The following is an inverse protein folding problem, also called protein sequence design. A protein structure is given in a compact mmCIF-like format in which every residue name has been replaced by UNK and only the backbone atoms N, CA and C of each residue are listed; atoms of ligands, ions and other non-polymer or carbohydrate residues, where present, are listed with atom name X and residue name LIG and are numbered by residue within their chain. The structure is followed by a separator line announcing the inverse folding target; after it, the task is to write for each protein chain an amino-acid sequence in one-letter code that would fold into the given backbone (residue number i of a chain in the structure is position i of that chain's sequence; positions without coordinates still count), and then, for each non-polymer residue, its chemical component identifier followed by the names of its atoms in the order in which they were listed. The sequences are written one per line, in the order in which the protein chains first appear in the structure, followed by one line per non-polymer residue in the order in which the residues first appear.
data_IF_450140847892
#
_entry.id   IF_450140847892
#
_cell.length_a   1.000
_cell.length_b   1.000
_cell.length_c   1.000
_cell.angle_alpha   90.00
_cell.angle_beta   90.00
_cell.angle_gamma   90.00
#
_symmetry.space_group_name_H-M   'P 1'
#
loop_
_entity.id
_entity.type
_entity.pdbx_description
1 polymer ?
#
# COMPACT_ATOMS: atom_id res chain seq x y z
N UNK A 1 4.91 16.18 82.50
CA UNK A 1 5.02 16.67 81.17
C UNK A 1 5.38 15.27 79.73
N UNK A 2 4.69 15.31 79.26
CA UNK A 2 3.72 15.31 78.31
C UNK A 2 3.59 13.84 77.25
N UNK A 3 2.50 13.00 77.18
CA UNK A 3 1.85 12.64 75.55
C UNK A 3 3.19 11.99 75.03
N UNK A 4 2.52 10.33 75.16
CA UNK A 4 1.62 9.76 73.95
C UNK A 4 2.07 9.67 72.23
N UNK A 5 2.39 8.48 71.85
CA UNK A 5 1.42 7.64 70.72
C UNK A 5 2.32 7.12 70.28
N UNK A 6 2.06 5.60 70.08
CA UNK A 6 1.30 4.67 69.31
C UNK A 6 0.93 5.18 67.95
N UNK A 7 1.94 4.81 67.26
CA UNK A 7 1.10 3.38 66.28
C UNK A 7 0.64 3.21 65.08
N UNK A 8 0.68 2.83 63.99
CA UNK A 8 0.42 1.99 62.67
C UNK A 8 0.09 2.88 61.50
N UNK A 9 0.63 2.51 60.69
CA UNK A 9 0.40 1.72 58.89
C UNK A 9 -0.72 3.23 58.23
N UNK A 10 -0.01 3.37 57.21
CA UNK A 10 -0.38 3.19 56.32
C UNK A 10 -0.17 3.55 54.64
N UNK A 11 -0.37 2.87 53.99
CA UNK A 11 0.00 2.41 52.64
C UNK A 11 0.24 3.48 51.93
N UNK A 12 1.02 3.95 50.97
CA UNK A 12 0.54 4.31 49.84
C UNK A 12 1.45 3.77 48.52
N UNK A 13 0.54 2.82 48.07
CA UNK A 13 0.86 1.84 46.94
C UNK A 13 0.83 2.84 45.41
N UNK A 14 1.86 2.52 44.32
CA UNK A 14 1.67 2.41 43.38
C UNK A 14 1.84 3.43 42.21
N UNK A 15 2.09 2.38 41.35
CA UNK A 15 2.82 3.05 39.75
C UNK A 15 3.16 4.29 39.02
N UNK A 16 3.85 4.79 38.21
CA UNK A 16 3.44 3.14 36.55
C UNK A 16 5.10 3.25 35.81
N UNK A 17 5.50 1.85 35.79
CA UNK A 17 6.47 1.23 34.56
C UNK A 17 6.59 2.74 33.88
N UNK A 18 8.28 2.99 33.62
CA UNK A 18 9.10 3.59 31.93
C UNK A 18 9.09 2.13 31.53
N UNK A 19 8.53 1.44 30.72
CA UNK A 19 8.84 0.51 30.31
C UNK A 19 8.00 0.26 29.18
N UNK A 20 8.17 0.35 27.75
CA UNK A 20 7.63 -0.32 26.31
C UNK A 20 7.69 0.83 25.51
N UNK A 21 8.12 0.87 24.01
CA UNK A 21 9.16 -0.12 23.81
C UNK A 21 9.44 0.37 22.20
N UNK A 22 10.99 0.28 22.42
CA UNK A 22 11.87 0.62 21.16
C UNK A 22 11.33 -0.97 20.20
N UNK A 23 11.09 -1.02 19.19
CA UNK A 23 11.22 -2.11 18.47
C UNK A 23 10.05 -3.01 18.16
N UNK A 24 8.81 -2.05 17.07
CA UNK A 24 8.21 -2.89 15.61
C UNK A 24 8.09 -2.11 14.95
N UNK A 25 8.33 -1.90 13.47
CA UNK A 25 7.86 -1.08 12.33
C UNK A 25 6.88 -1.63 11.82
N UNK A 26 6.20 -2.55 12.23
CA UNK A 26 4.58 -2.77 11.92
C UNK A 26 3.70 -1.58 13.18
N UNK A 27 2.68 -1.18 12.39
CA UNK A 27 2.20 -0.28 13.03
C UNK A 27 0.70 -0.68 13.44
N UNK A 28 0.19 -1.87 14.11
CA UNK A 28 -0.55 -2.17 14.80
C UNK A 28 -0.48 -2.31 16.35
N UNK A 29 0.46 -1.71 17.00
CA UNK A 29 0.37 -1.26 18.43
C UNK A 29 0.16 -0.22 18.45
N UNK A 30 0.49 1.08 17.47
CA UNK A 30 -0.50 2.78 17.41
C UNK A 30 -1.43 2.68 17.55
N UNK A 31 -2.49 1.85 16.68
CA UNK A 31 -3.71 1.77 15.68
C UNK A 31 -4.71 1.69 17.15
N UNK A 32 -4.47 0.53 17.78
CA UNK A 32 -5.45 0.43 19.13
C UNK A 32 -5.63 0.94 20.17
N UNK A 33 -4.39 2.06 19.96
CA UNK A 33 -4.35 3.40 21.27
C UNK A 33 -4.97 4.95 20.65
N UNK A 34 -5.04 4.72 18.96
CA UNK A 34 -5.94 5.92 19.04
C UNK A 34 -7.25 6.03 19.01
N UNK A 35 -7.94 4.69 18.93
CA UNK A 35 -9.91 4.80 19.32
C UNK A 35 -9.58 4.61 20.51
N UNK A 36 -8.69 4.57 21.40
CA UNK A 36 -9.22 4.22 22.63
C UNK A 36 -8.67 5.46 23.43
N UNK A 37 -7.55 6.36 22.71
CA UNK A 37 -7.57 7.18 23.38
C UNK A 37 -8.23 8.60 22.70
N UNK A 38 -9.59 8.49 21.79
CA UNK A 38 -9.67 9.22 21.26
C UNK A 38 -10.66 10.55 22.00
N UNK A 39 -9.94 11.59 21.98
CA UNK A 39 -10.82 12.53 22.69
C UNK A 39 -12.03 12.84 22.32
N UNK A 40 -12.60 12.75 20.91
CA UNK A 40 -14.10 13.00 20.65
C UNK A 40 -14.63 11.37 20.33
N UNK A 41 -15.58 11.57 21.12
CA UNK A 41 -16.63 10.37 20.84
C UNK A 41 -17.39 10.21 19.90
N UNK A 42 -17.29 10.97 18.81
CA UNK A 42 -18.04 10.71 17.74
C UNK A 42 -17.40 10.36 16.76
N UNK A 43 -15.92 11.13 16.77
CA UNK A 43 -14.77 10.24 15.47
C UNK A 43 -14.28 8.91 15.74
N UNK A 44 -14.57 8.32 17.24
CA UNK A 44 -14.08 7.17 17.57
C UNK A 44 -14.51 6.09 16.67
N UNK A 45 -15.58 5.86 15.83
CA UNK A 45 -15.85 4.79 15.15
C UNK A 45 -15.33 5.19 13.63
N UNK A 46 -14.93 6.49 13.30
CA UNK A 46 -13.93 6.48 11.87
C UNK A 46 -12.64 5.89 12.10
N UNK A 47 -12.10 6.51 13.23
CA UNK A 47 -10.63 5.77 13.68
C UNK A 47 -10.84 4.41 13.70
N UNK A 48 -11.92 3.76 14.18
CA UNK A 48 -11.53 2.36 14.32
C UNK A 48 -11.98 1.48 12.90
N UNK A 49 -12.54 2.34 11.81
CA UNK A 49 -12.67 1.75 10.61
C UNK A 49 -11.28 1.71 10.22
N UNK A 50 -10.71 2.94 9.99
CA UNK A 50 -9.11 2.90 9.05
C UNK A 50 -8.71 2.03 9.73
N UNK A 51 -8.44 1.81 11.19
CA UNK A 51 -7.33 0.61 12.04
C UNK A 51 -7.86 -0.68 11.44
N UNK A 52 -9.17 -0.78 11.35
CA UNK A 52 -9.77 -2.19 10.91
C UNK A 52 -9.13 -2.38 9.11
N UNK A 53 -9.38 -1.17 8.62
CA UNK A 53 -8.45 -1.49 7.05
C UNK A 53 -7.41 -1.08 6.89
N UNK A 54 -6.42 -0.62 7.92
CA UNK A 54 -5.18 -0.65 7.61
C UNK A 54 -4.40 -1.61 6.25
N UNK A 55 -4.81 -2.73 7.23
CA UNK A 55 -3.87 -3.56 6.66
C UNK A 55 -4.21 -4.44 4.93
N UNK A 56 -5.33 -3.63 4.15
CA UNK A 56 -5.78 -4.01 2.96
C UNK A 56 -5.04 -2.59 2.40
N UNK A 57 -4.71 -1.46 2.98
CA UNK A 57 -4.18 -0.57 2.25
C UNK A 57 -2.99 -1.07 2.53
N UNK A 58 -1.85 -1.57 3.35
CA UNK A 58 -1.09 -1.73 3.07
C UNK A 58 -0.59 -3.06 2.38
N UNK A 59 -1.20 -3.86 2.26
CA UNK A 59 -1.55 -5.11 1.39
C UNK A 59 -1.35 -4.65 -0.16
N UNK A 60 -2.22 -3.90 -0.25
CA UNK A 60 -2.54 -2.99 -2.12
C UNK A 60 -1.52 -2.67 -2.34
N UNK A 61 -0.76 -0.99 -1.18
CA UNK A 61 0.34 -0.82 -1.80
C UNK A 61 1.81 -1.22 -1.74
N UNK A 62 1.82 -2.18 -0.60
CA UNK A 62 3.06 -3.28 -1.01
C UNK A 62 3.29 -4.34 -2.60
N UNK A 63 2.39 -4.51 -2.60
CA UNK A 63 2.28 -5.43 -3.70
C UNK A 63 2.66 -5.19 -4.99
N UNK A 64 3.36 -6.05 -5.47
CA UNK A 64 4.43 -6.22 -6.86
C UNK A 64 3.66 -6.14 -7.83
N UNK A 65 2.97 -4.96 -8.43
CA UNK A 65 2.48 -4.79 -9.92
C UNK A 65 3.63 -4.78 -11.17
N UNK A 66 3.75 -6.18 -11.92
CA UNK A 66 4.62 -6.23 -13.19
C UNK A 66 4.10 -5.81 -14.14
N UNK A 67 4.40 -4.57 -14.31
CA UNK A 67 4.06 -3.78 -16.12
C UNK A 67 4.48 -4.90 -17.19
N UNK A 68 3.96 -5.38 -17.93
CA UNK A 68 4.48 -5.67 -19.14
C UNK A 68 5.47 -4.68 -19.84
N UNK A 69 6.44 -5.11 -20.33
CA UNK A 69 7.59 -3.77 -21.33
C UNK A 69 6.53 -4.00 -22.64
N UNK A 70 6.72 -2.70 -23.29
CA UNK A 70 6.08 -2.49 -24.44
C UNK A 70 7.22 -3.09 -25.65
N UNK A 71 8.57 -2.86 -25.20
CA UNK A 71 9.34 -3.68 -26.01
C UNK A 71 10.42 -4.36 -25.65
N UNK A 72 10.89 -5.61 -25.88
CA UNK A 72 12.07 -6.19 -25.34
C UNK A 72 13.37 -6.56 -26.39
N UNK A 73 14.19 -6.00 -26.26
CA UNK A 73 15.62 -6.14 -26.54
C UNK A 73 15.83 -7.52 -26.84
N UNK A 74 16.11 -8.26 -28.11
CA UNK A 74 16.44 -9.57 -28.20
C UNK A 74 18.22 -9.62 -27.94
N UNK A 75 18.91 -8.75 -27.14
CA UNK A 75 19.88 -8.94 -26.54
C UNK A 75 21.31 -8.57 -27.14
N UNK A 76 22.35 -7.82 -26.31
CA UNK A 76 23.15 -7.01 -27.43
C UNK A 76 24.62 -8.50 -28.19
N UNK A 77 24.35 -9.91 -27.83
CA UNK A 77 25.09 -10.69 -27.93
C UNK A 77 25.06 -11.44 -29.38
N UNK A 78 23.77 -11.31 -29.58
CA UNK A 78 23.31 -11.90 -31.23
C UNK A 78 23.50 -10.62 -32.25
N UNK A 79 24.18 -10.65 -32.91
CA UNK A 79 24.84 -9.79 -34.12
C UNK A 79 23.58 -10.03 -34.74
N UNK A 80 22.85 -10.78 -34.81
CA UNK A 80 21.93 -11.22 -36.22
C UNK A 80 21.12 -10.61 -35.73
N UNK A 81 20.73 -9.76 -34.45
CA UNK A 81 19.29 -9.94 -33.81
C UNK A 81 19.79 -7.97 -33.30
N UNK A 82 20.92 -7.86 -33.48
CA UNK A 82 21.10 -6.31 -33.30
C UNK A 82 19.82 -5.01 -33.15
N UNK A 83 19.02 -5.27 -34.60
CA UNK A 83 18.16 -4.60 -34.91
C UNK A 83 16.84 -4.78 -34.59
N UNK A 84 16.58 -6.18 -33.97
CA UNK A 84 15.42 -6.68 -33.79
C UNK A 84 14.52 -6.60 -32.53
N UNK A 85 13.57 -6.13 -32.30
CA UNK A 85 13.04 -6.20 -30.96
C UNK A 85 11.70 -6.80 -30.90
N UNK A 86 11.11 -7.23 -29.60
CA UNK A 86 9.59 -7.85 -29.36
C UNK A 86 8.51 -6.83 -29.24
N UNK A 87 7.88 -6.32 -30.01
CA UNK A 87 7.05 -5.14 -29.82
C UNK A 87 5.82 -5.86 -28.98
N UNK A 88 5.06 -5.40 -28.21
CA UNK A 88 4.38 -5.95 -27.76
C UNK A 88 2.76 -5.34 -28.48
N UNK A 89 2.50 -5.74 -30.06
CA UNK A 89 1.24 -5.68 -30.62
C UNK A 89 0.39 -6.09 -30.88
N UNK A 90 0.18 -7.35 -30.02
CA UNK A 90 -1.17 -8.19 -29.89
C UNK A 90 -2.29 -7.50 -29.27
N UNK A 91 -3.69 -6.98 -29.81
CA UNK A 91 -4.60 -6.77 -29.46
C UNK A 91 -4.39 -7.14 -28.02
N UNK A 92 -4.81 -8.34 -27.22
CA UNK A 92 -4.63 -8.54 -26.08
C UNK A 92 -3.93 -8.17 -25.26
N UNK A 93 -2.23 -8.69 -25.74
CA UNK A 93 -0.90 -7.86 -24.83
C UNK A 93 -1.19 -6.10 -24.86
N UNK A 94 -2.22 -5.84 -25.56
CA UNK A 94 -2.10 -3.93 -25.97
C UNK A 94 -3.36 -4.17 -24.52
N UNK A 95 -4.28 -4.71 -24.48
CA UNK A 95 -5.27 -5.10 -23.38
C UNK A 95 -4.50 -5.16 -22.27
N UNK A 96 -3.50 -6.52 -22.04
CA UNK A 96 -3.49 -6.60 -20.96
C UNK A 96 -2.39 -5.34 -20.50
N UNK A 97 -1.04 -4.60 -20.57
CA UNK A 97 -0.11 -3.77 -20.38
C UNK A 97 -1.60 -2.57 -20.02
N UNK A 98 -2.71 -2.35 -20.96
CA UNK A 98 -3.77 -0.71 -20.22
C UNK A 98 -3.90 -0.95 -18.58
N UNK A 99 -4.30 -3.06 -18.33
CA UNK A 99 -4.51 -2.69 -17.64
C UNK A 99 -4.20 -2.74 -16.14
N UNK A 100 -2.55 -3.40 -16.84
CA UNK A 100 -1.42 -3.11 -15.51
C UNK A 100 -0.52 -1.52 -15.49
N UNK A 101 -0.65 -1.27 -16.20
CA UNK A 101 -0.61 0.53 -16.08
C UNK A 101 -1.99 0.92 -15.39
N UNK A 102 -2.89 0.91 -15.15
CA UNK A 102 -3.69 1.17 -14.57
C UNK A 102 -4.27 0.84 -13.26
N UNK A 103 -3.92 -0.47 -12.66
CA UNK A 103 -3.70 -1.14 -12.04
C UNK A 103 -2.56 -0.32 -10.87
N UNK A 104 -0.88 0.03 -11.75
CA UNK A 104 -0.01 0.55 -11.01
C UNK A 104 -0.16 2.43 -10.78
N UNK A 105 -0.86 2.95 -11.95
CA UNK A 105 -1.95 4.18 -11.38
C UNK A 105 -2.52 4.18 -10.26
N UNK A 106 -3.07 3.29 -9.84
CA UNK A 106 -4.11 3.27 -8.83
C UNK A 106 -3.95 2.92 -7.77
N UNK A 107 -2.26 1.87 -7.59
CA UNK A 107 -1.84 1.78 -6.65
C UNK A 107 -0.58 2.67 -6.20
N UNK A 108 0.07 3.32 -6.95
CA UNK A 108 0.46 4.70 -6.82
C UNK A 108 0.13 5.56 -5.79
N UNK A 109 -1.61 6.36 -6.45
CA UNK A 109 -2.43 6.62 -5.72
C UNK A 109 -3.07 6.21 -4.38
N UNK A 110 -3.23 5.19 -3.71
CA UNK A 110 -3.52 4.04 -2.68
C UNK A 110 -1.96 5.09 -1.79
N UNK A 111 -0.99 4.61 -2.30
CA UNK A 111 0.28 4.58 -1.84
C UNK A 111 0.58 5.97 -0.55
N UNK A 112 0.33 6.87 -2.02
CA UNK A 112 0.19 8.31 -1.54
C UNK A 112 -0.82 8.90 -0.74
N UNK A 113 -1.88 8.57 -0.76
CA UNK A 113 -3.31 8.70 -0.48
C UNK A 113 -2.98 8.20 1.42
N UNK A 114 -2.43 6.64 1.74
CA UNK A 114 -1.87 6.08 2.71
C UNK A 114 -1.20 6.92 3.74
N UNK A 115 -0.10 7.61 2.77
CA UNK A 115 1.23 8.32 3.50
C UNK A 115 0.46 9.48 3.76
N UNK A 116 -0.32 10.18 3.15
CA UNK A 116 -1.28 11.35 3.69
C UNK A 116 -1.83 11.19 4.77
N UNK A 117 -3.08 10.15 4.78
CA UNK A 117 -3.42 9.76 6.24
C UNK A 117 -2.68 8.93 7.18
N UNK A 118 -1.83 8.52 7.29
CA UNK A 118 -1.07 7.98 8.10
C UNK A 118 -0.62 9.77 9.15
N UNK A 119 0.10 10.38 7.66
CA UNK A 119 1.06 11.81 8.05
C UNK A 119 -0.99 12.79 9.39
N UNK A 120 -1.84 12.61 8.68
CA UNK A 120 -2.89 13.06 9.55
C UNK A 120 -3.26 12.88 10.77
N UNK A 121 -3.30 10.93 10.83
CA UNK A 121 -3.45 10.41 11.60
C UNK A 121 -2.37 10.41 13.17
N UNK A 122 -1.19 11.10 12.62
CA UNK A 122 0.26 11.03 13.46
C UNK A 122 -0.29 12.59 14.24
N UNK A 123 -1.18 13.82 13.51
CA UNK A 123 -1.15 15.24 14.34
C UNK A 123 -2.01 14.61 14.65
N UNK A 124 -3.80 14.11 14.73
CA UNK A 124 -4.64 13.50 15.52
C UNK A 124 -4.13 12.92 16.70
N UNK A 125 -3.31 12.47 17.11
CA UNK A 125 -2.69 11.73 18.10
C UNK A 125 -2.04 12.73 18.84
N UNK A 126 -0.99 13.19 18.36
CA UNK A 126 -0.35 14.46 18.76
C UNK A 126 -1.07 15.63 19.50
N UNK A 127 -2.27 15.95 18.83
CA UNK A 127 -2.78 17.29 19.60
C UNK A 127 -3.94 16.65 20.48
N UNK A 128 -3.76 17.27 21.96
CA UNK A 128 -4.81 17.49 22.86
C UNK A 128 -6.19 17.73 22.96
N UNK A 129 -6.36 18.42 21.33
CA UNK A 129 -7.70 18.83 21.13
C UNK A 129 -7.57 18.94 19.60
N UNK A 130 -7.69 17.64 18.81
CA UNK A 130 -7.81 17.87 17.21
C UNK A 130 -9.13 19.05 16.79
N UNK A 131 -8.88 19.94 16.24
CA UNK A 131 -9.40 20.59 15.27
C UNK A 131 -10.69 19.82 14.27
N UNK A 132 -11.42 20.63 14.03
CA UNK A 132 -13.04 20.08 12.99
C UNK A 132 -12.13 19.60 11.66
N UNK A 133 -11.25 20.89 11.40
CA UNK A 133 -10.92 20.65 9.81
C UNK A 133 -9.75 19.69 9.81
N UNK A 134 -9.40 19.24 10.81
CA UNK A 134 -7.92 18.05 10.50
C UNK A 134 -8.84 16.73 10.49
N UNK A 135 -9.80 16.53 11.48
CA UNK A 135 -11.26 15.11 11.40
C UNK A 135 -11.63 15.37 9.88
N UNK A 136 -11.77 15.92 9.14
CA UNK A 136 -12.56 16.45 8.16
C UNK A 136 -11.32 15.90 7.15
N UNK A 137 -10.20 16.14 7.20
CA UNK A 137 -9.52 16.16 6.23
C UNK A 137 -9.30 14.09 6.04
N UNK A 138 -8.93 13.90 7.85
CA UNK A 138 -8.74 12.09 7.48
C UNK A 138 -9.94 11.42 7.47
N UNK A 139 -11.08 12.30 7.52
CA UNK A 139 -12.76 11.43 6.74
C UNK A 139 -12.59 11.46 5.30
N UNK A 140 -12.02 12.22 4.74
CA UNK A 140 -12.14 12.55 3.33
C UNK A 140 -11.23 11.69 2.55
N UNK A 141 -9.68 11.63 3.48
CA UNK A 141 -9.04 10.58 2.36
C UNK A 141 -9.46 9.08 3.07
N UNK A 142 -9.83 8.87 4.22
CA UNK A 142 -10.35 7.59 4.44
C UNK A 142 -11.69 7.23 3.48
N UNK A 143 -12.41 8.36 3.19
CA UNK A 143 -13.00 7.74 1.52
C UNK A 143 -12.69 7.62 0.49
N UNK A 144 -11.62 8.63 0.18
CA UNK A 144 -10.55 8.40 -0.94
C UNK A 144 -10.26 7.15 -1.15
N UNK A 145 -9.21 6.51 -0.06
CA UNK A 145 -8.75 5.71 -0.16
C UNK A 145 -9.78 4.35 -0.04
N UNK A 146 -11.08 4.22 0.41
CA UNK A 146 -11.93 3.61 0.17
C UNK A 146 -12.49 3.53 -1.49
N UNK A 147 -12.53 4.57 -2.18
CA UNK A 147 -13.23 4.04 -3.62
C UNK A 147 -11.93 3.93 -4.63
N UNK A 148 -10.55 4.25 -4.04
CA UNK A 148 -9.29 3.66 -4.73
C UNK A 148 -9.39 2.02 -4.58
N UNK A 149 -9.10 1.75 -3.12
CA UNK A 149 -9.24 0.05 -3.11
C UNK A 149 -10.21 -0.59 -3.92
N UNK A 150 -11.70 0.16 -3.99
CA UNK A 150 -12.92 -0.38 -4.90
C UNK A 150 -12.19 -0.63 -6.12
N UNK A 151 -11.97 0.58 -6.82
CA UNK A 151 -10.99 0.50 -7.89
C UNK A 151 -10.28 -0.37 -8.14
N UNK A 152 -9.56 -0.71 -7.38
CA UNK A 152 -8.05 -1.46 -7.40
C UNK A 152 -8.49 -3.05 -7.46
N UNK A 153 -9.26 -3.19 -6.42
CA UNK A 153 -10.21 -4.61 -6.59
C UNK A 153 -10.92 -5.34 -7.51
N UNK A 154 -11.73 -3.93 -8.29
CA UNK A 154 -12.29 -4.42 -9.26
C UNK A 154 -11.35 -4.60 -10.20
N UNK A 155 -10.70 -3.89 -11.09
CA UNK A 155 -9.43 -4.28 -11.86
C UNK A 155 -8.95 -6.01 -11.73
N UNK A 156 -8.32 -6.05 -10.47
CA UNK A 156 -7.74 -7.52 -10.10
C UNK A 156 -8.61 -8.01 -10.26
N UNK A 157 -10.03 -8.21 -10.20
CA UNK A 157 -11.56 -9.00 -10.36
C UNK A 157 -11.67 -9.27 -11.41
N UNK A 158 -11.52 -8.20 -12.54
CA UNK A 158 -11.85 -8.54 -13.92
C UNK A 158 -10.63 -8.68 -14.70
N UNK A 159 -9.16 -8.97 -14.16
CA UNK A 159 -8.17 -9.21 -14.76
C UNK A 159 -8.01 -10.67 -14.70
N UNK A 160 -8.04 -11.10 -13.67
CA UNK A 160 -8.22 -12.31 -13.50
C UNK A 160 -9.33 -13.12 -14.07
N UNK A 161 -10.70 -12.66 -14.04
CA UNK A 161 -11.88 -13.12 -14.28
C UNK A 161 -11.75 -13.51 -16.47
N UNK A 162 -10.75 -12.25 -16.79
CA UNK A 162 -10.16 -12.30 -18.13
C UNK A 162 -9.20 -12.90 -18.62
N UNK A 163 -8.42 -14.25 -17.72
CA UNK A 163 -7.39 -14.17 -18.04
C UNK A 163 -6.13 -13.78 -18.19
N UNK A 164 -5.92 -12.26 -17.78
CA UNK A 164 -5.08 -11.05 -18.38
C UNK A 164 -4.11 -11.32 -17.15
N UNK A 165 -4.39 -11.17 -16.02
CA UNK A 165 -3.20 -11.25 -14.62
C UNK A 165 -3.58 -12.81 -13.76
N UNK A 166 -2.41 -13.26 -13.38
CA UNK A 166 -1.68 -13.92 -11.99
C UNK A 166 -1.49 -13.68 -10.92
N UNK A 167 -2.23 -13.76 -9.89
CA UNK A 167 -2.01 -13.25 -8.69
C UNK A 167 -1.23 -14.43 -7.78
N UNK A 168 0.07 -14.27 -7.13
CA UNK A 168 0.89 -15.24 -6.46
C UNK A 168 1.45 -14.56 -5.13
N UNK A 169 1.03 -15.26 -4.31
CA UNK A 169 1.73 -15.06 -2.81
C UNK A 169 3.21 -15.62 -2.67
N UNK A 170 3.67 -14.19 -2.59
CA UNK A 170 5.42 -14.93 -2.01
C UNK A 170 5.61 -14.63 -0.53
N UNK A 171 5.08 -16.32 0.02
CA UNK A 171 5.29 -16.51 1.31
C UNK A 171 6.78 -16.63 1.52
N UNK A 172 7.93 -16.59 1.05
CA UNK A 172 8.93 -17.01 1.37
C UNK A 172 9.59 -15.54 1.49
N UNK A 173 9.35 -14.72 1.44
CA UNK A 173 10.05 -13.31 2.01
C UNK A 173 9.22 -11.81 2.48
N UNK A 174 7.94 -12.05 2.35
CA UNK A 174 7.43 -10.86 3.29
C UNK A 174 5.84 -11.07 2.89
N UNK A 175 4.96 -12.85 2.75
CA UNK A 175 3.59 -12.35 2.21
C UNK A 175 3.18 -11.57 1.47
N UNK A 176 4.09 -10.76 0.26
CA UNK A 176 3.74 -9.65 -0.28
C UNK A 176 2.83 -10.64 -1.92
N UNK A 177 1.86 -9.88 -2.32
CA UNK A 177 1.36 -10.43 -3.30
C UNK A 177 1.93 -9.86 -4.64
N UNK A 178 1.97 -10.58 -5.73
CA UNK A 178 3.02 -10.69 -7.00
C UNK A 178 1.64 -10.96 -7.62
N UNK A 179 1.72 -9.77 -8.85
CA UNK A 179 0.22 -9.16 -10.03
C UNK A 179 1.50 -9.47 -11.02
N UNK A 180 0.96 -10.65 -11.86
CA UNK A 180 1.76 -10.78 -12.97
C UNK A 180 0.75 -10.95 -14.02
N UNK A 181 1.37 -9.98 -15.42
CA UNK A 181 0.22 -10.29 -16.83
C UNK A 181 0.56 -11.64 -17.39
N UNK A 182 -0.94 -12.19 -17.77
CA UNK A 182 -0.89 -13.48 -18.32
C UNK A 182 -0.53 -12.98 -19.57
N UNK A 183 0.16 -13.20 -20.77
CA UNK A 183 1.29 -12.93 -21.93
C UNK A 183 0.91 -13.79 -23.51
N UNK A 184 0.12 -14.38 -24.39
CA UNK A 184 0.07 -14.95 -25.02
C UNK A 184 1.36 -14.80 -26.13
N UNK A 185 1.78 -16.29 -26.50
CA UNK A 185 2.94 -15.81 -27.46
C UNK A 185 2.48 -15.02 -28.88
N UNK A 186 1.55 -14.49 -29.51
CA UNK A 186 0.64 -13.79 -30.58
C UNK A 186 0.59 -12.29 -30.02
N UNK A 187 1.23 -11.72 -28.55
CA UNK A 187 0.67 -10.52 -28.32
C UNK A 187 2.46 -9.62 -28.59
N UNK A 188 3.15 -10.30 -28.47
CA UNK A 188 4.65 -9.84 -29.47
C UNK A 188 5.13 -10.33 -30.50
N UNK A 189 4.89 -9.06 -31.29
CA UNK A 189 5.93 -9.27 -32.68
C UNK A 189 7.27 -8.77 -32.91
N UNK A 190 7.79 -9.91 -33.31
CA UNK A 190 9.41 -8.91 -34.12
C UNK A 190 9.05 -8.20 -34.87
N UNK A 191 10.10 -7.18 -35.02
CA UNK A 191 9.52 -5.78 -35.32
C UNK A 191 10.99 -4.89 -35.57
N UNK A 192 11.75 -4.86 -36.61
CA UNK A 192 12.58 -4.45 -36.87
C UNK A 192 12.84 -2.69 -36.47
N UNK A 193 13.99 -2.63 -35.78
CA UNK A 193 14.25 -1.19 -35.25
C UNK A 193 14.80 -0.52 -36.38
N UNK A 194 14.59 0.16 -37.27
CA UNK A 194 15.05 1.09 -38.07
C UNK A 194 15.72 2.75 -37.72
N UNK A 195 14.54 2.82 -36.60
CA UNK A 195 15.25 3.96 -35.61
C UNK A 195 16.67 4.02 -34.92
N UNK A 196 17.24 3.15 -34.72
CA UNK A 196 17.95 2.88 -33.48
C UNK A 196 19.34 3.47 -34.63
N UNK A 197 20.44 3.93 -33.52
CA UNK A 197 21.81 4.81 -34.81
C UNK A 197 22.64 3.84 -34.99
N UNK A 198 22.25 2.34 -34.72
CA UNK A 198 23.11 1.28 -34.32
C UNK A 198 22.71 0.43 -35.95
N UNK A 199 21.56 0.70 -36.36
CA UNK A 199 20.91 -0.08 -36.99
C UNK A 199 20.43 0.81 -38.82
N UNK A 200 21.39 1.54 -38.74
CA UNK A 200 21.19 2.65 -39.78
C UNK A 200 22.41 2.41 -40.31
N UNK A 201 22.14 2.17 -41.58
CA UNK A 201 23.53 1.74 -42.63
C UNK A 201 24.30 3.13 -43.11
#
# INVERSE_FOLDING_TARGET
MSRRALSSAFACLLLVAAARAAGDPSGQGRASTLAASATDPEFAPVLSEIERRMPEFDAAAAAQIQVPSRAIELGPRARMYRCWRLRLTGDHGGKVARVFERLHSVQAAIRDQKSLLTKDLLLYAASAQPGAELTERIRVRNRSLGSLMESYNQLLALGQKSEMLKMTENSFLSGRIVVSPLLKEDDYTMVYDGDSPDCKD
#
